data_IF_967526068406
#
_entry.id   IF_967526068406
#
_cell.length_a   1.000
_cell.length_b   1.000
_cell.length_c   1.000
_cell.angle_alpha   90.00
_cell.angle_beta   90.00
_cell.angle_gamma   90.00
#
_symmetry.space_group_name_H-M   'P 1'
#
loop_
_entity.id
_entity.type
_entity.pdbx_description
1 polymer ?
#
# COMPACT_ATOMS: atom_id res chain seq x y z
N UNK A 1 16.97 5.65 7.41
CA UNK A 1 17.87 4.59 6.60
C UNK A 1 18.32 3.48 7.73
N UNK A 2 17.93 2.55 6.46
CA UNK A 2 17.91 1.00 6.91
C UNK A 2 19.47 0.70 7.33
N UNK A 3 20.10 0.33 8.66
CA UNK A 3 21.80 0.39 9.12
C UNK A 3 21.46 -1.08 8.66
N UNK A 4 22.27 -1.14 7.71
CA UNK A 4 22.40 -2.94 7.11
C UNK A 4 23.74 -3.43 8.00
N UNK A 5 24.71 -2.85 8.22
CA UNK A 5 25.45 -3.14 9.45
C UNK A 5 24.95 -3.48 10.71
N UNK A 6 24.01 -3.03 11.57
CA UNK A 6 23.53 -3.21 12.02
C UNK A 6 22.65 -4.59 12.15
N UNK A 7 21.88 -4.40 10.98
CA UNK A 7 20.64 -5.79 10.64
C UNK A 7 22.02 -6.81 10.87
N UNK A 8 22.58 -6.65 9.69
CA UNK A 8 23.76 -7.75 9.61
C UNK A 8 24.47 -8.37 10.90
N UNK A 9 25.21 -7.75 11.75
CA UNK A 9 25.42 -7.75 13.53
C UNK A 9 24.60 -8.65 14.11
N UNK A 10 23.10 -8.24 14.44
CA UNK A 10 22.12 -8.41 14.98
C UNK A 10 21.58 -10.06 14.67
N UNK A 11 21.50 -10.16 13.20
CA UNK A 11 21.39 -11.59 12.50
C UNK A 11 22.77 -12.43 12.54
N UNK A 12 24.37 -12.17 12.90
CA UNK A 12 24.85 -12.97 13.51
C UNK A 12 24.62 -13.01 14.25
N UNK A 13 24.47 -12.46 15.21
CA UNK A 13 24.16 -12.31 17.32
C UNK A 13 23.09 -13.03 17.86
N UNK A 14 22.06 -13.11 16.19
CA UNK A 14 20.51 -14.59 16.68
C UNK A 14 21.30 -15.88 16.23
N UNK A 15 21.85 -15.96 15.57
CA UNK A 15 22.50 -17.30 14.72
C UNK A 15 23.24 -17.35 15.26
N UNK A 16 24.57 -17.12 16.45
CA UNK A 16 25.58 -17.09 17.28
C UNK A 16 24.27 -17.93 18.74
N UNK A 17 23.37 -16.68 18.98
CA UNK A 17 22.43 -17.33 20.10
C UNK A 17 21.28 -18.68 20.03
N UNK A 18 21.37 -19.28 18.58
CA UNK A 18 20.46 -20.58 18.35
C UNK A 18 21.75 -21.09 18.55
N UNK A 19 23.59 -20.76 18.03
CA UNK A 19 24.45 -21.98 18.20
C UNK A 19 24.31 -22.70 19.96
N UNK A 20 23.82 -21.65 20.76
CA UNK A 20 24.41 -22.11 22.23
C UNK A 20 22.56 -22.34 22.42
N UNK A 21 21.71 -22.50 22.38
CA UNK A 21 20.13 -22.28 22.74
C UNK A 21 20.12 -24.30 22.30
N UNK A 22 20.59 -24.40 21.58
CA UNK A 22 20.82 -26.58 20.96
C UNK A 22 20.74 -26.84 22.00
N UNK A 23 22.14 -26.27 23.02
CA UNK A 23 21.82 -27.48 24.49
C UNK A 23 20.50 -27.57 25.07
N UNK A 24 20.15 -26.65 25.08
CA UNK A 24 18.72 -26.03 26.50
C UNK A 24 17.16 -25.94 26.05
N UNK A 25 17.09 -26.38 24.86
CA UNK A 25 15.35 -26.82 24.51
C UNK A 25 14.99 -25.29 23.27
N UNK A 26 13.98 -25.77 22.34
CA UNK A 26 13.79 -25.43 20.61
C UNK A 26 13.74 -23.88 20.50
N UNK A 27 14.56 -23.13 19.85
CA UNK A 27 14.24 -22.31 19.17
C UNK A 27 13.72 -22.02 17.50
N UNK A 28 12.70 -22.42 17.49
CA UNK A 28 12.26 -22.68 16.15
C UNK A 28 12.44 -21.60 15.44
N UNK A 29 12.44 -21.68 13.80
CA UNK A 29 12.67 -20.64 12.70
C UNK A 29 11.42 -19.77 12.99
N UNK A 30 10.02 -19.97 13.34
CA UNK A 30 10.00 -19.20 13.06
C UNK A 30 10.03 -18.28 14.28
N UNK A 31 9.90 -18.99 15.36
CA UNK A 31 10.29 -17.86 16.58
C UNK A 31 11.02 -16.58 16.00
N UNK A 32 12.32 -17.44 15.19
CA UNK A 32 13.71 -16.07 14.50
C UNK A 32 12.80 -15.32 13.83
N UNK A 33 11.85 -15.94 13.04
CA UNK A 33 11.86 -14.94 12.27
C UNK A 33 11.03 -13.70 13.04
N UNK A 34 9.96 -13.66 13.91
CA UNK A 34 9.16 -13.14 14.75
C UNK A 34 9.81 -12.10 15.44
N UNK A 35 11.07 -12.46 15.60
CA UNK A 35 11.82 -11.75 16.66
C UNK A 35 12.61 -10.34 15.69
N UNK A 36 13.05 -11.06 14.36
CA UNK A 36 13.63 -10.58 13.38
C UNK A 36 12.70 -9.26 12.95
N UNK A 37 11.24 -9.63 12.97
CA UNK A 37 10.48 -8.76 12.45
C UNK A 37 10.12 -8.01 13.75
N UNK A 38 10.09 -7.94 14.63
CA UNK A 38 10.15 -7.25 16.38
C UNK A 38 10.94 -5.90 16.28
N UNK A 39 12.22 -6.96 15.70
CA UNK A 39 13.52 -5.51 15.75
C UNK A 39 13.98 -4.74 14.97
N UNK A 40 13.04 -4.92 13.83
CA UNK A 40 13.72 -3.65 12.18
C UNK A 40 12.35 -3.94 11.47
N UNK A 41 11.62 -2.68 12.12
CA UNK A 41 10.09 -2.55 11.55
C UNK A 41 10.08 -2.02 10.37
N UNK A 42 11.32 -1.26 9.73
CA UNK A 42 11.63 -0.70 7.98
C UNK A 42 11.68 -1.98 7.13
N UNK A 43 12.11 -3.25 7.86
CA UNK A 43 12.02 -4.26 6.95
C UNK A 43 10.69 -4.48 6.35
N UNK A 44 10.13 -5.11 7.52
CA UNK A 44 8.75 -5.18 6.95
C UNK A 44 8.22 -5.01 5.79
N UNK A 45 7.88 -3.54 5.93
CA UNK A 45 7.09 -2.73 5.18
C UNK A 45 7.84 -2.47 3.65
N UNK A 46 9.50 -3.01 3.60
CA UNK A 46 10.00 -3.32 2.15
C UNK A 46 10.07 -4.71 1.91
N UNK A 47 9.59 -5.57 2.86
CA UNK A 47 9.48 -7.16 2.31
C UNK A 47 7.89 -7.53 2.08
N UNK A 48 6.71 -7.01 1.91
CA UNK A 48 5.43 -7.10 2.03
C UNK A 48 5.31 -7.32 0.48
N UNK A 49 5.65 -6.81 -0.46
CA UNK A 49 5.49 -7.20 -1.66
C UNK A 49 6.45 -8.33 -2.14
N UNK A 50 7.25 -8.99 -1.67
CA UNK A 50 8.16 -10.15 -1.99
C UNK A 50 7.32 -11.29 -0.82
N UNK A 51 6.68 -11.01 0.24
CA UNK A 51 5.84 -11.88 0.96
C UNK A 51 4.90 -11.96 0.34
N UNK A 52 4.18 -11.20 -0.56
CA UNK A 52 2.50 -11.73 -1.37
C UNK A 52 2.90 -12.20 -2.32
N UNK A 53 4.17 -12.42 -2.75
CA UNK A 53 4.56 -13.14 -3.90
C UNK A 53 4.95 -14.80 -3.53
N UNK A 54 5.47 -14.75 -2.96
CA UNK A 54 5.85 -15.84 -1.96
C UNK A 54 4.66 -16.99 -1.53
N UNK A 55 3.59 -16.07 -0.98
CA UNK A 55 2.44 -16.65 -1.00
C UNK A 55 1.85 -17.58 -2.38
N UNK A 56 1.62 -16.87 -3.39
CA UNK A 56 1.47 -17.21 -4.51
C UNK A 56 2.70 -18.53 -5.07
N UNK A 57 3.46 -18.31 -5.13
CA UNK A 57 4.57 -19.27 -4.74
C UNK A 57 5.00 -20.35 -4.56
N UNK A 58 4.23 -20.45 -3.17
CA UNK A 58 3.99 -21.46 -2.31
C UNK A 58 3.14 -22.48 -2.38
N UNK A 59 1.50 -21.55 -3.03
CA UNK A 59 0.45 -23.04 -3.13
C UNK A 59 0.79 -23.16 -4.69
N UNK A 60 1.23 -22.50 -5.66
CA UNK A 60 1.57 -22.55 -6.77
C UNK A 60 2.39 -24.23 -6.75
N UNK A 61 3.37 -24.00 -5.72
CA UNK A 61 4.33 -24.62 -5.67
C UNK A 61 4.18 -26.55 -4.70
N UNK A 62 2.87 -25.95 -4.20
CA UNK A 62 2.83 -26.92 -2.55
C UNK A 62 3.75 -27.29 -1.88
N UNK A 63 4.46 -25.84 -1.34
CA UNK A 63 5.42 -25.91 -0.35
C UNK A 63 5.07 -26.10 1.21
N UNK A 64 5.83 -27.30 1.55
CA UNK A 64 5.97 -27.52 3.43
C UNK A 64 5.88 -26.78 3.64
N UNK A 65 5.40 -26.20 4.82
CA UNK A 65 4.78 -25.30 6.19
C UNK A 65 6.50 -24.88 6.42
N UNK A 66 7.73 -25.69 6.03
CA UNK A 66 8.95 -25.33 6.89
C UNK A 66 10.03 -24.57 4.89
N UNK A 67 9.91 -25.27 4.36
CA UNK A 67 9.56 -24.41 3.16
C UNK A 67 9.19 -22.87 2.78
N UNK A 68 7.90 -22.71 3.46
CA UNK A 68 7.22 -21.81 3.05
C UNK A 68 8.05 -20.95 4.50
N UNK A 69 8.33 -20.96 5.34
CA UNK A 69 8.96 -20.48 7.05
C UNK A 69 10.19 -19.73 6.18
N UNK A 70 10.52 -20.76 5.41
CA UNK A 70 12.11 -20.15 4.74
C UNK A 70 11.99 -19.37 3.45
N UNK A 71 11.29 -19.44 2.92
CA UNK A 71 10.34 -18.23 1.90
C UNK A 71 10.19 -17.27 2.53
N UNK A 72 9.45 -17.06 3.84
CA UNK A 72 9.30 -15.84 4.35
C UNK A 72 10.13 -15.32 4.84
N UNK A 73 11.25 -15.92 5.42
CA UNK A 73 12.52 -15.85 6.36
C UNK A 73 13.55 -14.68 4.82
N UNK A 74 13.51 -15.18 3.89
CA UNK A 74 14.05 -14.92 2.52
C UNK A 74 13.94 -13.70 2.16
N UNK A 75 12.02 -13.46 2.00
CA UNK A 75 11.87 -12.11 1.41
C UNK A 75 11.88 -10.93 2.31
N UNK A 76 12.53 -11.36 3.89
CA UNK A 76 12.46 -10.25 4.61
C UNK A 76 14.13 -9.65 4.39
N UNK A 77 15.29 -10.69 3.68
CA UNK A 77 16.69 -10.63 3.75
C UNK A 77 16.67 -9.75 1.85
N UNK A 78 15.54 -9.43 1.72
CA UNK A 78 15.46 -8.35 0.50
C UNK A 78 15.51 -7.22 0.67
N UNK A 79 15.34 -6.53 1.37
CA UNK A 79 15.64 -4.95 1.77
C UNK A 79 17.52 -4.97 1.75
N UNK A 80 18.33 -5.87 2.65
CA UNK A 80 19.33 -5.58 2.19
C UNK A 80 19.81 -5.53 1.04
N UNK A 81 19.42 -6.60 0.09
CA UNK A 81 20.29 -6.95 -1.41
C UNK A 81 20.10 -5.47 -2.19
N UNK A 82 19.17 -4.62 -1.82
CA UNK A 82 19.03 -3.07 -2.56
C UNK A 82 19.91 -1.85 -1.60
N UNK A 83 20.44 -2.18 -0.18
CA UNK A 83 21.31 -1.26 0.54
C UNK A 83 22.65 -1.50 0.35
N UNK A 84 22.83 -2.93 -0.19
CA UNK A 84 24.15 -3.90 -0.92
C UNK A 84 24.50 -2.89 -1.57
N UNK A 85 23.88 -2.57 -2.58
CA UNK A 85 23.99 -2.19 -4.49
C UNK A 85 24.69 -0.41 -3.56
N UNK A 86 23.63 0.10 -3.12
CA UNK A 86 24.54 1.02 -2.06
C UNK A 86 25.86 1.36 -1.79
N UNK A 87 26.52 0.56 -1.28
CA UNK A 87 27.81 0.00 -0.54
C UNK A 87 28.90 -0.17 -1.59
N UNK A 88 28.74 -0.59 -2.63
CA UNK A 88 29.34 -0.84 -4.04
C UNK A 88 30.12 0.67 -4.07
N UNK A 89 29.69 1.59 -4.06
CA UNK A 89 30.09 2.93 -4.43
C UNK A 89 31.14 3.35 -3.24
N UNK A 90 31.28 2.79 -1.85
CA UNK A 90 32.05 2.93 -1.21
C UNK A 90 32.81 2.41 -0.67
N UNK A 91 33.15 0.89 -1.39
CA UNK A 91 34.64 0.63 -1.55
C UNK A 91 35.02 -0.45 0.07
N UNK A 92 34.19 -0.42 1.01
CA UNK A 92 34.37 -1.16 2.11
C UNK A 92 34.09 -2.39 2.21
N UNK A 93 33.57 -3.38 1.00
CA UNK A 93 32.43 -4.66 0.96
C UNK A 93 33.05 -5.22 -0.11
N UNK A 94 33.62 -6.12 0.27
CA UNK A 94 33.32 -7.34 -1.32
C UNK A 94 33.10 -8.88 -0.47
N UNK A 95 32.08 -9.42 -0.98
CA UNK A 95 31.15 -10.90 -1.14
C UNK A 95 30.31 -10.85 -2.48
N UNK A 96 31.23 -11.96 -3.61
CA UNK A 96 30.34 -11.98 -4.55
C UNK A 96 29.05 -12.47 -5.08
N UNK A 97 28.23 -12.05 -3.65
CA UNK A 97 26.73 -11.31 -3.72
C UNK A 97 26.51 -11.68 -2.59
N UNK A 98 25.37 -10.55 -1.61
CA UNK A 98 24.47 -10.85 -0.65
C UNK A 98 24.06 -12.03 -1.01
N UNK A 99 23.32 -12.48 -2.27
CA UNK A 99 22.22 -13.74 -2.22
C UNK A 99 23.73 -15.26 -1.94
N UNK A 100 24.70 -14.98 -1.98
CA UNK A 100 25.53 -16.05 -1.53
C UNK A 100 25.60 -15.98 -0.62
N UNK A 101 26.17 -14.37 0.23
CA UNK A 101 26.58 -14.99 2.00
C UNK A 101 25.00 -15.10 2.17
N UNK A 102 24.22 -15.05 1.97
CA UNK A 102 22.70 -15.48 2.54
C UNK A 102 22.35 -16.97 2.35
N UNK A 103 22.48 -17.71 1.30
CA UNK A 103 22.71 -19.00 0.68
C UNK A 103 23.97 -19.50 1.87
N UNK A 104 24.94 -19.51 1.95
CA UNK A 104 25.73 -19.76 3.20
C UNK A 104 25.59 -19.56 4.53
N UNK A 105 24.79 -18.77 4.84
CA UNK A 105 24.34 -18.26 6.19
C UNK A 105 23.41 -19.05 6.53
N UNK A 106 21.94 -19.54 5.15
CA UNK A 106 21.45 -20.49 5.31
C UNK A 106 22.02 -21.98 5.52
N UNK A 107 22.78 -22.35 4.64
CA UNK A 107 23.69 -23.56 4.65
C UNK A 107 24.23 -24.06 5.82
N UNK A 108 24.58 -22.95 6.24
CA UNK A 108 25.50 -22.47 7.91
C UNK A 108 24.23 -22.81 8.55
N UNK A 109 23.29 -22.57 8.98
CA UNK A 109 21.98 -22.86 9.49
C UNK A 109 21.90 -24.26 10.28
N UNK A 110 22.49 -25.28 8.94
CA UNK A 110 22.36 -26.93 9.16
C UNK A 110 20.59 -27.07 9.25
N UNK A 111 20.38 -26.30 8.22
CA UNK A 111 18.91 -26.46 7.36
C UNK A 111 19.10 -27.50 6.53
N UNK A 112 18.70 -28.67 6.31
CA UNK A 112 18.64 -29.21 5.49
C UNK A 112 17.78 -28.85 4.01
N UNK A 113 18.47 -27.83 3.41
CA UNK A 113 17.85 -27.74 2.50
C UNK A 113 17.24 -28.46 1.24
N UNK A 114 16.18 -29.37 1.65
CA UNK A 114 16.14 -30.49 0.85
C UNK A 114 15.52 -29.58 -0.72
N UNK A 115 16.51 -30.40 -1.45
CA UNK A 115 16.27 -29.57 -3.29
C UNK A 115 16.50 -28.63 -3.45
N UNK A 116 17.16 -28.19 -4.50
CA UNK A 116 17.71 -27.35 -5.77
C UNK A 116 16.93 -26.71 -6.22
N UNK A 117 14.96 -27.11 -5.69
CA UNK A 117 14.08 -26.43 -6.38
C UNK A 117 13.39 -25.04 -5.16
N UNK A 118 14.08 -24.86 -3.67
CA UNK A 118 13.56 -24.00 -2.85
C UNK A 118 14.78 -22.78 -2.79
N UNK A 119 15.86 -22.95 -3.59
CA UNK A 119 16.85 -21.73 -4.06
C UNK A 119 15.99 -21.22 -5.62
N UNK A 120 15.71 -21.92 -6.50
CA UNK A 120 15.06 -21.62 -7.37
C UNK A 120 13.84 -20.87 -7.64
N UNK A 121 13.08 -21.31 -6.56
CA UNK A 121 11.27 -20.29 -6.36
C UNK A 121 11.97 -18.83 -5.78
N UNK A 122 13.28 -18.59 -4.73
CA UNK A 122 13.42 -17.65 -4.50
C UNK A 122 14.35 -16.88 -5.58
N UNK A 123 15.24 -17.51 -6.66
CA UNK A 123 15.16 -16.57 -7.59
C UNK A 123 14.35 -16.77 -8.07
N UNK A 124 13.14 -17.09 -8.99
CA UNK A 124 12.07 -16.57 -9.39
C UNK A 124 11.57 -15.38 -8.85
N UNK A 125 11.14 -15.92 -7.64
CA UNK A 125 10.17 -14.44 -6.91
C UNK A 125 11.04 -13.29 -7.28
N UNK A 126 12.45 -13.10 -7.09
CA UNK A 126 13.29 -12.22 -7.67
C UNK A 126 13.30 -11.84 -9.21
N UNK A 127 13.33 -12.27 -9.90
CA UNK A 127 13.23 -12.32 -10.83
C UNK A 127 11.63 -11.69 -11.26
N UNK A 128 10.35 -12.12 -10.99
CA UNK A 128 9.25 -11.65 -11.15
C UNK A 128 8.91 -10.14 -10.40
N UNK A 129 10.19 -9.64 -9.90
CA UNK A 129 10.01 -8.28 -8.73
C UNK A 129 10.69 -7.65 -9.79
N UNK A 130 11.74 -7.38 -10.78
CA UNK A 130 12.42 -7.05 -12.10
C UNK A 130 13.86 -6.59 -11.09
N UNK A 131 14.27 -7.68 -10.22
CA UNK A 131 15.70 -7.02 -9.05
C UNK A 131 16.60 -8.56 -9.75
N UNK A 132 16.15 -9.26 -10.35
CA UNK A 132 17.32 -10.16 -11.16
C UNK A 132 16.50 -10.23 -12.58
N UNK A 133 17.83 -10.06 -13.67
CA UNK A 133 17.69 -10.07 -14.90
C UNK A 133 17.65 -10.93 -15.44
N UNK A 134 17.66 -12.24 -15.30
CA UNK A 134 17.81 -13.50 -15.88
C UNK A 134 17.47 -15.14 -15.32
N UNK A 135 16.80 -15.48 -15.61
CA UNK A 135 16.51 -17.17 -15.81
C UNK A 135 17.50 -18.23 -16.08
N UNK A 136 18.20 -18.03 -16.22
CA UNK A 136 19.06 -19.04 -17.25
C UNK A 136 19.96 -20.01 -16.18
N UNK A 137 19.12 -19.58 -15.12
CA UNK A 137 20.04 -20.95 -13.84
C UNK A 137 18.49 -21.23 -13.31
N UNK A 138 17.16 -21.02 -13.52
CA UNK A 138 16.28 -21.58 -12.79
C UNK A 138 15.90 -23.34 -13.24
N UNK A 139 15.87 -24.40 -12.40
CA UNK A 139 14.82 -25.58 -12.82
C UNK A 139 13.72 -25.30 -13.69
N UNK A 140 13.50 -25.61 -14.87
CA UNK A 140 12.53 -25.60 -16.11
C UNK A 140 11.21 -25.35 -15.53
N UNK A 141 9.87 -26.41 -14.69
CA UNK A 141 9.27 -26.06 -14.27
C UNK A 141 8.91 -24.66 -13.44
N UNK A 142 9.96 -24.20 -13.07
CA UNK A 142 10.17 -22.84 -12.21
C UNK A 142 10.38 -21.73 -13.34
N UNK A 143 11.16 -21.67 -14.29
CA UNK A 143 11.04 -21.08 -15.48
C UNK A 143 9.65 -20.95 -16.35
N UNK A 144 8.69 -21.88 -16.41
CA UNK A 144 7.90 -22.04 -17.59
C UNK A 144 7.05 -21.25 -16.33
N UNK A 145 6.84 -21.29 -15.16
CA UNK A 145 5.86 -20.33 -14.00
C UNK A 145 6.42 -18.98 -14.15
N UNK A 146 7.86 -18.70 -14.34
CA UNK A 146 8.41 -17.09 -14.36
C UNK A 146 7.60 -16.47 -15.37
N UNK A 147 8.01 -17.00 -17.04
CA UNK A 147 7.52 -17.05 -18.06
C UNK A 147 5.87 -16.44 -18.07
N UNK A 148 5.21 -17.37 -17.68
CA UNK A 148 3.76 -17.26 -17.67
C UNK A 148 2.95 -16.10 -16.65
N UNK A 149 3.73 -14.96 -16.88
CA UNK A 149 3.48 -13.57 -15.97
C UNK A 149 2.29 -14.65 -14.70
N UNK A 150 3.17 -15.32 -13.76
CA UNK A 150 2.03 -15.26 -12.36
C UNK A 150 1.82 -13.70 -12.09
N UNK A 151 0.05 -14.02 -11.92
CA UNK A 151 -0.71 -12.81 -11.63
C UNK A 151 -0.64 -12.06 -10.35
N UNK A 152 0.10 -10.86 -10.42
CA UNK A 152 -0.01 -9.93 -9.25
C UNK A 152 -1.19 -10.74 -8.61
N UNK A 153 -1.14 -11.03 -7.11
CA UNK A 153 -1.90 -11.26 -6.21
C UNK A 153 -3.23 -9.95 -6.36
N UNK A 154 -4.45 -10.29 -7.51
CA UNK A 154 -5.12 -9.54 -7.73
C UNK A 154 -5.54 -9.79 -6.58
N UNK A 155 -6.02 -8.76 -5.45
CA UNK A 155 -7.80 -9.03 -4.44
C UNK A 155 -8.22 -9.64 -5.98
N UNK A 156 -8.65 -10.68 -6.52
CA UNK A 156 -9.64 -11.42 -6.77
C UNK A 156 -11.27 -10.05 -6.84
N UNK A 157 -11.56 -9.39 -7.80
CA UNK A 157 -12.86 -8.61 -7.53
C UNK A 157 -13.89 -9.46 -7.19
N UNK A 158 -13.77 -9.92 -6.00
CA UNK A 158 -14.91 -10.59 -5.09
C UNK A 158 -16.34 -9.87 -5.64
N UNK A 159 -17.06 -10.48 -7.01
CA UNK A 159 -18.36 -10.48 -7.15
C UNK A 159 -19.23 -9.76 -6.05
N UNK A 160 -20.22 -8.61 -6.35
CA UNK A 160 -20.96 -7.89 -5.20
C UNK A 160 -21.89 -8.64 -4.14
N UNK A 161 -22.12 -10.23 -4.81
CA UNK A 161 -22.90 -10.84 -4.15
C UNK A 161 -22.17 -12.18 -3.37
N UNK A 162 -21.96 -12.05 -1.72
CA UNK A 162 -22.02 -12.96 -0.64
C UNK A 162 -20.98 -12.82 -0.26
N UNK A 163 -19.90 -11.82 0.26
CA UNK A 163 -19.28 -11.88 1.67
C UNK A 163 -19.31 -11.21 2.39
N UNK A 164 -19.25 -11.59 4.02
CA UNK A 164 -19.93 -10.97 4.85
C UNK A 164 -18.50 -10.47 5.57
N UNK A 165 -17.69 -9.22 5.36
CA UNK A 165 -16.99 -9.03 6.42
C UNK A 165 -17.78 -8.86 7.85
N UNK A 166 -16.50 -9.27 9.07
CA UNK A 166 -16.55 -8.90 10.28
C UNK A 166 -16.83 -7.26 10.68
N UNK A 167 -16.22 -6.74 10.02
CA UNK A 167 -16.03 -5.12 9.02
C UNK A 167 -16.10 -4.54 8.10
N UNK A 168 -17.11 -3.85 7.64
CA UNK A 168 -17.27 -2.95 6.42
C UNK A 168 -17.15 -1.42 6.67
N UNK A 169 -16.06 -0.89 6.28
CA UNK A 169 -15.55 0.71 6.72
C UNK A 169 -15.90 1.11 5.38
N UNK A 170 -16.19 2.08 4.86
CA UNK A 170 -16.01 3.31 4.00
C UNK A 170 -16.04 4.72 4.56
N UNK A 171 -14.86 4.84 4.06
CA UNK A 171 -13.86 6.77 4.32
C UNK A 171 -14.26 7.47 3.45
N UNK A 172 -14.44 7.04 2.15
CA UNK A 172 -14.25 7.97 1.37
C UNK A 172 -15.71 9.24 0.96
N UNK A 173 -16.09 10.19 1.41
CA UNK A 173 -17.41 10.47 0.97
C UNK A 173 -18.15 10.52 2.68
N UNK A 174 -17.33 9.60 3.44
CA UNK A 174 -18.29 10.05 5.09
C UNK A 174 -17.87 8.86 5.52
N UNK A 175 -18.04 9.30 6.56
CA UNK A 175 -17.74 7.15 7.31
C UNK A 175 -19.09 6.91 7.73
N UNK A 176 -19.02 5.54 7.33
CA UNK A 176 -20.50 4.44 7.57
C UNK A 176 -19.50 3.14 8.07
N UNK A 177 -20.20 2.36 8.78
CA UNK A 177 -19.46 1.45 9.37
C UNK A 177 -20.37 0.31 9.57
N UNK A 178 -20.23 -0.58 8.77
CA UNK A 178 -21.05 -2.20 9.76
C UNK A 178 -20.04 -3.08 9.94
N UNK A 179 -20.70 -3.43 11.18
CA UNK A 179 -19.99 -4.99 12.14
C UNK A 179 -21.22 -5.98 11.77
N UNK A 180 -21.04 -7.01 11.39
CA UNK A 180 -21.78 -8.47 11.60
C UNK A 180 -22.81 -8.40 10.59
N UNK A 181 -22.53 -7.02 9.07
CA UNK A 181 -23.58 -7.28 8.26
C UNK A 181 -24.80 -5.59 8.72
N UNK A 182 -24.78 -4.96 10.10
CA UNK A 182 -25.32 -4.03 10.53
C UNK A 182 -24.94 -2.88 10.70
N UNK A 183 -25.22 -1.81 10.33
CA UNK A 183 -25.05 -0.24 10.16
C UNK A 183 -25.02 0.10 11.35
N UNK A 184 -23.37 0.54 12.19
CA UNK A 184 -23.53 0.91 13.60
C UNK A 184 -23.84 2.99 13.40
N UNK A 185 -24.90 2.68 13.91
CA UNK A 185 -25.28 4.09 13.72
C UNK A 185 -24.47 5.27 14.60
N UNK A 186 -24.32 6.98 14.34
CA UNK A 186 -23.19 7.68 15.04
C UNK A 186 -23.76 7.55 16.16
N UNK A 187 -24.88 7.56 16.57
CA UNK A 187 -25.58 7.64 18.16
C UNK A 187 -24.22 6.85 18.51
N UNK A 188 -24.33 5.00 18.41
CA UNK A 188 -23.96 4.28 19.40
C UNK A 188 -22.50 4.53 20.10
N UNK A 189 -22.29 4.99 19.27
CA UNK A 189 -20.56 5.47 19.95
C UNK A 189 -20.44 6.42 20.58
N UNK A 190 -21.20 7.46 21.08
CA UNK A 190 -21.59 8.68 22.34
C UNK A 190 -20.37 9.35 22.03
N UNK A 191 -19.28 9.28 21.07
CA UNK A 191 -17.98 10.04 21.31
C UNK A 191 -17.77 10.17 19.61
N UNK A 192 -16.67 11.31 19.55
CA UNK A 192 -16.06 11.34 18.09
C UNK A 192 -15.02 10.14 18.18
N UNK A 193 -14.15 10.98 19.40
CA UNK A 193 -12.70 10.28 19.94
C UNK A 193 -12.82 8.64 19.60
N UNK A 194 -13.90 7.71 19.77
CA UNK A 194 -14.24 6.13 20.31
C UNK A 194 -14.17 6.34 18.83
N UNK A 195 -15.46 7.02 18.24
CA UNK A 195 -15.38 6.37 16.55
C UNK A 195 -14.18 6.43 15.37
N UNK A 196 -13.49 7.87 15.94
CA UNK A 196 -12.19 7.96 14.99
C UNK A 196 -11.04 7.22 15.55
N UNK A 197 -10.83 6.67 17.01
CA UNK A 197 -9.99 5.55 17.49
C UNK A 197 -10.04 4.39 17.00
N UNK A 198 -11.42 4.05 16.48
CA UNK A 198 -11.17 2.78 16.01
C UNK A 198 -11.00 2.52 14.24
N UNK A 199 -11.48 3.79 13.75
CA UNK A 199 -11.10 3.97 11.99
C UNK A 199 -9.76 3.81 12.01
N UNK A 200 -8.83 4.48 13.03
CA UNK A 200 -7.71 4.43 12.94
C UNK A 200 -6.81 3.67 13.54
N UNK A 201 -7.61 2.42 14.32
CA UNK A 201 -6.97 1.25 14.37
C UNK A 201 -7.30 0.27 13.19
N UNK A 202 -8.40 0.69 12.58
CA UNK A 202 -8.94 -0.13 11.58
C UNK A 202 -7.95 -0.16 10.25
N UNK A 203 -7.34 0.87 10.29
CA UNK A 203 -6.52 1.43 8.86
C UNK A 203 -5.15 1.18 9.18
N UNK A 204 -5.15 0.71 10.42
CA UNK A 204 -3.38 -0.13 10.47
C UNK A 204 -3.39 -1.40 10.23
N UNK A 205 -3.95 -2.14 9.36
CA UNK A 205 -4.52 -3.43 9.01
C UNK A 205 -3.58 -4.49 10.10
N UNK A 206 -4.17 -4.59 11.36
CA UNK A 206 -3.84 -5.34 12.76
C UNK A 206 -2.72 -5.31 13.50
N UNK A 207 -1.78 -3.87 13.06
CA UNK A 207 -1.02 -3.46 14.28
C UNK A 207 -1.49 -2.92 15.34
N UNK A 208 -1.04 -3.38 16.23
CA UNK A 208 -1.55 -2.65 17.93
C UNK A 208 -0.30 -1.54 17.62
N UNK A 209 -1.23 -0.43 18.36
CA UNK A 209 -0.52 1.12 18.55
C UNK A 209 -0.58 0.75 20.60
N UNK A 210 0.70 1.65 20.46
CA UNK A 210 0.84 1.76 22.08
C UNK A 210 -0.16 2.72 22.83
N UNK A 211 -0.33 2.90 24.07
CA UNK A 211 -1.65 3.39 24.82
C UNK A 211 -1.42 5.35 24.56
N UNK A 212 0.09 5.15 25.42
CA UNK A 212 0.92 6.28 24.85
C UNK A 212 0.85 7.41 23.99
N UNK A 213 0.85 6.78 22.92
CA UNK A 213 1.11 7.20 21.38
C UNK A 213 -0.58 7.27 21.15
N UNK A 214 -1.51 6.46 21.31
CA UNK A 214 -3.40 6.60 20.90
C UNK A 214 -3.42 7.68 22.05
N UNK A 215 -2.89 8.09 23.34
CA UNK A 215 -3.49 9.73 23.77
C UNK A 215 -2.61 10.14 23.62
N UNK A 216 -1.64 10.71 22.84
CA UNK A 216 -0.92 11.80 22.35
C UNK A 216 -1.44 12.64 21.03
N UNK A 217 -2.09 11.01 20.05
CA UNK A 217 -2.99 11.70 18.80
C UNK A 217 -4.15 11.81 19.24
N UNK A 218 -5.30 11.50 19.76
CA UNK A 218 -6.64 11.49 19.92
C UNK A 218 -6.59 12.97 21.17
N UNK A 219 -5.72 13.35 21.91
CA UNK A 219 -5.93 14.47 23.27
C UNK A 219 -4.35 14.93 22.98
N UNK A 220 -3.98 15.77 22.40
CA UNK A 220 -3.36 16.14 21.85
C UNK A 220 -2.71 17.59 23.17
N UNK A 221 -1.45 17.98 23.62
CA UNK A 221 -1.72 18.99 25.42
C UNK A 221 -2.40 18.46 26.39
N UNK A 222 -2.72 17.06 26.53
CA UNK A 222 -3.50 17.18 27.99
C UNK A 222 -2.61 16.04 28.71
N UNK A 223 -2.86 16.41 30.10
CA UNK A 223 -1.53 15.49 30.74
C UNK A 223 -1.89 14.37 30.69
N UNK A 224 -0.82 13.50 31.38
CA UNK A 224 -0.71 11.73 30.87
C UNK A 224 -2.08 11.32 31.03
N UNK A 225 -2.06 11.53 32.71
CA UNK A 225 -3.17 10.80 33.28
C UNK A 225 -4.77 10.91 33.04
N UNK A 226 -4.90 12.21 32.40
CA UNK A 226 -5.44 12.66 31.60
C UNK A 226 -5.96 11.76 30.41
N UNK A 227 -5.63 12.81 29.92
CA UNK A 227 -5.48 11.05 28.54
C UNK A 227 -5.38 9.90 28.25
N UNK A 228 -5.00 9.35 29.40
CA UNK A 228 -4.74 7.63 29.22
C UNK A 228 -6.36 7.70 29.91
N UNK A 229 -6.74 8.53 30.75
CA UNK A 229 -8.51 8.20 30.95
C UNK A 229 -9.42 8.47 30.24
N UNK A 230 -9.08 8.84 29.15
CA UNK A 230 -9.94 9.27 27.76
C UNK A 230 -9.71 8.29 26.62
N UNK A 231 -8.61 7.84 26.74
CA UNK A 231 -8.27 6.64 25.94
C UNK A 231 -9.00 5.63 26.67
N UNK A 232 -9.03 4.56 27.85
CA UNK A 232 -9.91 3.69 27.86
C UNK A 232 -11.31 4.20 28.54
N UNK A 233 -11.58 4.93 28.29
CA UNK A 233 -12.95 5.60 28.42
C UNK A 233 -13.60 5.91 26.88
N UNK A 234 -12.85 6.20 26.06
CA UNK A 234 -13.00 5.84 24.40
C UNK A 234 -12.90 4.75 24.17
N UNK A 235 -11.87 3.83 24.33
CA UNK A 235 -12.06 2.36 24.05
C UNK A 235 -13.14 1.90 24.41
N UNK A 236 -13.60 1.87 25.63
CA UNK A 236 -14.84 0.93 26.11
C UNK A 236 -16.16 1.70 25.47
N UNK A 237 -16.09 3.19 24.75
CA UNK A 237 -17.72 3.33 24.48
C UNK A 237 -17.40 2.60 22.73
N UNK A 238 -16.10 2.28 22.32
CA UNK A 238 -16.06 2.27 20.86
C UNK A 238 -16.49 0.34 20.80
N UNK A 239 -16.10 -0.65 21.98
CA UNK A 239 -16.32 -1.81 22.27
C UNK A 239 -17.92 -1.84 22.23
N UNK A 240 -18.61 -0.96 23.27
CA UNK A 240 -20.08 -0.84 23.45
C UNK A 240 -21.07 -0.64 22.26
N UNK A 241 -20.16 0.23 21.16
CA UNK A 241 -20.73 0.71 19.88
C UNK A 241 -20.86 -0.31 18.98
N UNK A 242 -19.60 -1.40 18.74
CA UNK A 242 -19.35 -2.00 18.04
C UNK A 242 -20.43 -3.53 18.37
N UNK A 243 -21.01 -3.51 19.86
CA UNK A 243 -21.84 -4.54 19.51
C UNK A 243 -20.96 -5.97 20.04
N UNK A 244 -19.76 -5.77 19.37
CA UNK A 244 -18.67 -7.22 19.68
C UNK A 244 -17.36 -6.31 20.44
N UNK A 245 -17.16 -6.75 21.59
CA UNK A 245 -16.06 -6.30 22.68
C UNK A 245 -14.72 -6.59 21.71
N UNK A 246 -14.98 -7.86 21.00
CA UNK A 246 -13.24 -8.84 20.66
C UNK A 246 -12.87 -8.23 19.83
N UNK A 247 -13.54 -7.49 18.86
CA UNK A 247 -12.90 -6.80 17.83
C UNK A 247 -12.22 -5.70 17.87
N UNK A 248 -12.35 -4.97 18.83
CA UNK A 248 -10.85 -3.57 19.84
C UNK A 248 -10.45 -4.53 20.89
N UNK A 249 -8.71 -5.20 20.56
CA UNK A 249 -8.27 -5.87 21.44
C UNK A 249 -6.70 -5.15 22.17
N UNK A 250 -6.76 -5.39 23.42
CA UNK A 250 -5.74 -4.77 24.28
C UNK A 250 -4.65 -6.01 24.12
N UNK A 251 -3.70 -5.70 23.36
CA UNK A 251 -2.24 -6.44 24.00
C UNK A 251 -1.25 -5.93 24.60
N UNK A 252 -0.96 -6.14 25.66
CA UNK A 252 -0.09 -5.06 27.20
C UNK A 252 -0.31 -3.99 27.14
N UNK A 253 0.06 -2.94 26.48
CA UNK A 253 -0.08 -1.27 26.69
C UNK A 253 -0.48 -0.68 25.50
N UNK A 254 -0.80 -1.64 24.67
CA UNK A 254 -1.48 -1.41 22.75
C UNK A 254 -2.79 -1.77 22.44
N UNK A 255 -3.49 -1.05 21.55
CA UNK A 255 -4.69 -1.55 21.51
C UNK A 255 -4.93 -1.58 19.85
N UNK A 256 -5.61 -2.62 19.17
CA UNK A 256 -5.56 -2.96 17.65
C UNK A 256 -7.03 -3.66 17.51
N UNK A 257 -6.75 -4.11 16.32
CA UNK A 257 -8.16 -4.77 15.47
C UNK A 257 -7.41 -5.93 16.22
N UNK A 258 -8.68 -6.88 16.77
CA UNK A 258 -8.59 -8.18 16.48
C UNK A 258 -7.90 -8.56 15.16
N UNK A 259 -7.12 -9.80 14.94
CA UNK A 259 -6.09 -10.09 14.04
C UNK A 259 -6.63 -11.37 13.21
N UNK A 260 -8.15 -11.91 13.98
CA UNK A 260 -8.75 -13.00 13.02
C UNK A 260 -10.14 -12.31 12.73
N UNK A 261 -9.80 -10.81 13.22
CA UNK A 261 -11.47 -9.97 12.63
C UNK A 261 -11.13 -9.80 10.67
N UNK A 262 -11.76 -10.36 9.85
CA UNK A 262 -11.93 -9.63 8.59
C UNK A 262 -12.39 -8.38 8.54
N UNK A 263 -11.73 -8.22 7.33
CA UNK A 263 -12.53 -6.24 7.62
C UNK A 263 -11.71 -5.78 5.93
N UNK A 264 -13.42 -5.08 5.75
CA UNK A 264 -12.77 -4.24 4.39
C UNK A 264 -12.82 -2.76 4.28
N UNK A 265 -12.06 -2.32 3.73
CA UNK A 265 -11.90 -0.57 4.22
C UNK A 265 -11.65 -0.35 2.46
N UNK A 266 -12.68 0.84 2.18
CA UNK A 266 -12.41 1.28 1.20
C UNK A 266 -11.17 2.09 0.93
N UNK A 267 -10.54 2.45 2.08
CA UNK A 267 -9.14 3.45 1.51
C UNK A 267 -8.18 2.68 1.55
N UNK A 268 -8.34 1.69 2.05
CA UNK A 268 -6.88 0.30 1.61
C UNK A 268 -7.19 -0.49 0.51
N UNK A 269 -8.31 -0.47 -0.26
CA UNK A 269 -8.59 -1.32 -1.28
C UNK A 269 -8.25 0.07 -2.76
N UNK A 270 -8.53 1.12 -2.28
CA UNK A 270 -8.28 2.32 -3.50
C UNK A 270 -7.04 2.50 -3.08
N UNK A 271 -5.95 2.55 -2.22
CA UNK A 271 -4.58 2.29 -2.34
C UNK A 271 -3.84 1.34 -3.26
N UNK A 272 -4.43 -0.12 -2.71
CA UNK A 272 -4.34 -1.21 -3.41
C UNK A 272 -4.36 -0.83 -4.91
N UNK A 273 -5.62 -0.56 -5.58
CA UNK A 273 -6.30 -0.32 -6.99
C UNK A 273 -5.29 0.48 -7.39
N UNK A 274 -4.55 1.80 -6.68
CA UNK A 274 -4.28 2.59 -7.51
C UNK A 274 -2.54 1.90 -7.47
N UNK A 275 -1.59 1.35 -6.91
CA UNK A 275 -0.95 0.42 -6.89
C UNK A 275 -0.90 -0.39 -7.66
N UNK A 276 -1.56 -1.23 -8.41
CA UNK A 276 -1.87 -2.35 -9.21
C UNK A 276 -1.94 -1.72 -10.73
N UNK A 277 -2.51 -0.45 -10.75
CA UNK A 277 -3.00 0.20 -11.98
C UNK A 277 -1.59 1.12 -12.16
N UNK A 278 -1.19 1.80 -11.55
CA UNK A 278 0.20 2.21 -12.12
C UNK A 278 1.01 1.37 -12.07
N UNK A 279 1.20 0.40 -11.83
CA UNK A 279 2.43 -0.79 -11.95
C UNK A 279 2.13 -0.96 -13.24
N UNK A 280 0.61 -1.76 -14.00
CA UNK A 280 -0.09 -1.66 -15.47
C UNK A 280 0.32 -0.66 -16.27
N UNK A 281 0.24 0.64 -15.88
CA UNK A 281 0.57 1.74 -16.46
C UNK A 281 1.70 1.80 -16.95
N UNK A 282 2.79 1.52 -15.93
CA UNK A 282 4.78 1.62 -17.06
C UNK A 282 4.63 0.42 -17.19
N UNK A 283 4.13 -0.61 -17.11
CA UNK A 283 4.24 -1.79 -18.07
C UNK A 283 3.75 -2.01 -19.20
N UNK A 284 3.28 -0.83 -19.71
CA UNK A 284 2.23 -0.55 -21.03
C UNK A 284 0.73 -1.34 -21.00
N UNK A 285 0.57 -2.33 -20.11
CA UNK A 285 -0.61 -3.41 -19.74
C UNK A 285 -2.03 -2.16 -19.80
N UNK A 286 -2.27 -1.19 -20.79
CA UNK A 286 -3.03 -0.02 -20.59
C UNK A 286 -4.50 -0.57 -20.26
N UNK A 287 -5.05 -1.24 -20.75
CA UNK A 287 -6.13 -2.31 -20.17
C UNK A 287 -6.38 -2.28 -19.14
N UNK A 288 -5.53 -3.26 -18.48
CA UNK A 288 -5.26 -3.55 -16.66
C UNK A 288 -5.56 -2.42 -16.06
N UNK A 289 -4.47 -1.63 -16.65
CA UNK A 289 -4.21 -0.19 -16.01
C UNK A 289 -5.52 0.53 -15.71
N UNK A 290 -6.46 0.94 -16.88
CA UNK A 290 -7.34 1.41 -16.30
C UNK A 290 -8.26 1.09 -15.70
N UNK A 291 -8.50 -0.36 -16.03
CA UNK A 291 -9.29 -1.42 -14.89
C UNK A 291 -9.51 -0.84 -13.31
N UNK A 292 -7.76 -0.72 -12.97
CA UNK A 292 -8.07 -0.14 -11.77
C UNK A 292 -8.01 0.59 -11.12
N UNK A 293 -7.62 1.78 -12.50
CA UNK A 293 -7.63 3.12 -12.10
C UNK A 293 -9.79 3.00 -11.83
N UNK A 294 -10.30 2.41 -13.03
CA UNK A 294 -11.53 2.96 -12.96
C UNK A 294 -11.93 2.57 -11.22
N UNK A 295 -11.85 1.32 -10.92
CA UNK A 295 -11.98 0.94 -9.08
C UNK A 295 -11.42 2.14 -8.23
N UNK A 296 -10.32 2.91 -8.16
CA UNK A 296 -9.96 3.61 -7.79
C UNK A 296 -11.05 5.32 -7.70
N UNK A 297 -11.44 5.72 -9.05
CA UNK A 297 -12.39 6.12 -9.11
C UNK A 297 -13.54 6.35 -8.74
N UNK A 298 -14.33 4.46 -8.72
CA UNK A 298 -15.53 4.04 -8.46
C UNK A 298 -15.34 4.14 -6.97
N UNK A 299 -14.17 3.92 -5.66
CA UNK A 299 -13.81 4.54 -4.19
C UNK A 299 -13.83 5.81 -3.63
N UNK A 300 -13.23 6.33 -4.78
CA UNK A 300 -13.42 7.76 -4.60
C UNK A 300 -14.50 8.77 -5.04
N UNK A 301 -15.54 8.56 -3.89
CA UNK A 301 -16.87 9.45 -3.62
C UNK A 301 -16.95 10.58 -2.69
N UNK A 302 -15.41 11.01 -2.31
CA UNK A 302 -14.74 12.80 -1.78
C UNK A 302 -13.59 12.58 -0.78
N UNK A 303 -13.82 13.30 -0.23
CA UNK A 303 -12.64 13.34 0.82
C UNK A 303 -12.65 12.36 2.09
N UNK A 304 -11.64 11.74 2.34
CA UNK A 304 -11.61 10.64 3.69
C UNK A 304 -11.59 11.27 4.67
N UNK A 305 -12.76 10.93 5.73
CA UNK A 305 -13.11 11.75 6.60
C UNK A 305 -13.07 12.64 7.15
N UNK A 306 -14.66 13.49 5.82
CA UNK A 306 -14.42 14.91 5.76
C UNK A 306 -14.42 15.87 7.24
N UNK A 307 -15.25 14.92 8.22
CA UNK A 307 -15.57 15.44 9.52
C UNK A 307 -14.83 15.31 10.46
N UNK A 308 -13.73 14.39 10.71
CA UNK A 308 -12.18 14.41 11.56
C UNK A 308 -11.01 15.70 10.95
N UNK A 309 -10.76 16.21 11.70
CA UNK A 309 -9.71 17.43 11.49
C UNK A 309 -8.69 16.89 12.55
N UNK A 310 -8.42 15.53 12.88
CA UNK A 310 -7.11 15.24 12.96
C UNK A 310 -5.83 15.13 12.35
N UNK A 311 -4.93 15.34 12.77
CA UNK A 311 -3.30 15.46 12.36
C UNK A 311 -3.34 14.42 11.34
N UNK A 312 -3.67 13.01 11.42
CA UNK A 312 -3.63 11.52 11.13
C UNK A 312 -4.34 11.80 9.60
N UNK A 313 -5.90 11.91 10.33
CA UNK A 313 -6.93 11.68 8.96
C UNK A 313 -6.37 12.72 7.79
N UNK A 314 -6.17 13.90 8.17
CA UNK A 314 -5.92 15.08 7.12
C UNK A 314 -4.35 14.86 6.06
N UNK A 315 -3.19 13.58 6.96
CA UNK A 315 -2.51 13.28 5.96
C UNK A 315 -3.37 12.21 5.00
N UNK A 316 -3.63 11.29 5.85
CA UNK A 316 -4.31 10.19 4.85
C UNK A 316 -5.41 10.91 3.74
N UNK A 317 -6.03 11.38 3.85
CA UNK A 317 -7.13 12.35 3.21
C UNK A 317 -6.12 13.28 1.67
N UNK A 318 -5.22 13.70 1.97
CA UNK A 318 -4.33 14.61 1.23
C UNK A 318 -3.54 13.04 0.17
N UNK A 319 -3.01 12.22 0.67
CA UNK A 319 -2.67 10.68 0.58
C UNK A 319 -3.20 10.34 -0.86
N UNK A 320 -5.00 10.26 -0.29
CA UNK A 320 -5.53 8.90 -0.98
C UNK A 320 -6.34 10.34 -2.07
N UNK A 321 -6.19 11.51 -1.94
CA UNK A 321 -6.98 12.50 -2.78
C UNK A 321 -6.27 12.50 -3.95
N UNK A 322 -4.69 12.75 -3.90
CA UNK A 322 -3.37 12.90 -4.91
C UNK A 322 -3.50 11.42 -5.64
N UNK A 323 -3.18 10.25 -5.05
CA UNK A 323 -3.62 9.26 -5.82
C UNK A 323 -4.97 8.94 -6.56
N UNK A 324 -5.93 9.27 -6.25
CA UNK A 324 -7.45 9.80 -6.86
C UNK A 324 -7.02 10.60 -8.17
N UNK A 325 -6.49 12.04 -7.68
CA UNK A 325 -6.41 12.59 -9.06
C UNK A 325 -5.18 11.66 -10.05
N UNK A 326 -4.00 11.66 -9.81
CA UNK A 326 -3.07 10.96 -10.67
C UNK A 326 -3.76 9.61 -11.26
N UNK A 327 -4.38 8.87 -10.75
CA UNK A 327 -5.18 7.57 -11.20
C UNK A 327 -6.50 8.36 -12.38
N UNK A 328 -6.58 9.39 -12.48
CA UNK A 328 -7.87 10.40 -13.22
C UNK A 328 -6.72 10.47 -14.02
N UNK A 329 -6.24 11.10 -13.98
CA UNK A 329 -5.14 11.84 -15.02
C UNK A 329 -4.21 11.13 -16.36
N UNK A 330 -3.85 10.08 -15.66
CA UNK A 330 -3.22 8.60 -16.12
C UNK A 330 -4.86 7.85 -16.71
N UNK A 331 -5.71 7.88 -16.48
CA UNK A 331 -6.61 6.78 -17.09
C UNK A 331 -7.13 7.98 -18.12
N UNK A 332 -7.40 9.09 -17.97
CA UNK A 332 -7.63 9.90 -19.06
C UNK A 332 -6.65 10.04 -20.17
N UNK A 333 -5.53 9.91 -19.73
CA UNK A 333 -4.42 10.21 -21.16
C UNK A 333 -4.88 8.62 -21.70
N UNK A 334 -4.66 7.29 -21.36
CA UNK A 334 -4.98 6.34 -21.90
C UNK A 334 -6.56 6.34 -22.95
N UNK A 335 -7.29 7.05 -22.49
CA UNK A 335 -8.57 7.12 -22.93
C UNK A 335 -8.44 8.17 -23.83
N UNK A 336 -7.36 8.89 -24.20
CA UNK A 336 -7.71 10.15 -25.16
C UNK A 336 -7.59 10.07 -26.65
N UNK A 337 -7.36 9.09 -26.78
CA UNK A 337 -7.21 8.43 -28.56
C UNK A 337 -8.75 7.73 -28.44
N UNK A 338 -8.76 6.82 -27.86
CA UNK A 338 -9.28 5.88 -27.86
C UNK A 338 -11.19 6.62 -27.56
N UNK A 339 -11.13 7.00 -26.71
CA UNK A 339 -12.67 7.35 -25.89
C UNK A 339 -12.10 8.74 -25.28
N UNK A 340 -12.25 9.89 -25.95
CA UNK A 340 -12.14 11.35 -25.84
C UNK A 340 -13.54 11.58 -24.80
N UNK A 341 -14.26 11.40 -24.84
CA UNK A 341 -15.56 11.85 -24.19
C UNK A 341 -15.64 10.78 -22.67
N UNK A 342 -15.14 10.03 -22.46
CA UNK A 342 -14.58 9.68 -21.32
C UNK A 342 -13.34 10.04 -20.82
N UNK A 343 -12.06 10.30 -21.60
CA UNK A 343 -10.99 11.12 -20.92
C UNK A 343 -11.63 12.73 -20.29
N UNK A 344 -12.66 13.01 -21.21
CA UNK A 344 -12.97 13.89 -20.53
C UNK A 344 -13.65 14.05 -19.11
N UNK A 345 -14.67 12.87 -18.99
CA UNK A 345 -15.33 12.77 -17.66
C UNK A 345 -14.19 12.60 -16.73
N UNK A 346 -13.05 11.68 -17.15
CA UNK A 346 -12.08 11.61 -15.86
C UNK A 346 -11.71 12.80 -15.55
N UNK A 347 -10.87 13.81 -16.45
CA UNK A 347 -10.53 15.00 -15.99
C UNK A 347 -10.98 15.68 -15.55
N UNK A 348 -12.52 16.19 -15.78
CA UNK A 348 -13.25 16.99 -14.72
C UNK A 348 -13.29 16.42 -13.33
N UNK A 349 -13.68 14.97 -13.01
CA UNK A 349 -12.97 14.57 -11.68
C UNK A 349 -11.48 14.92 -10.87
N UNK A 350 -10.75 14.47 -11.89
CA UNK A 350 -9.26 15.31 -11.40
C UNK A 350 -9.39 16.78 -11.33
N UNK A 351 -9.61 17.47 -12.28
CA UNK A 351 -9.79 19.54 -11.48
C UNK A 351 -10.83 19.32 -10.75
N UNK A 352 -11.71 18.83 -10.51
CA UNK A 352 -12.72 18.69 -9.00
C UNK A 352 -12.06 18.66 -8.22
N UNK A 353 -11.07 18.15 -8.10
CA UNK A 353 -10.41 17.08 -6.29
C UNK A 353 -9.35 18.08 -6.39
N UNK A 354 -8.12 18.50 -7.49
CA UNK A 354 -7.30 19.16 -7.18
C UNK A 354 -7.39 20.23 -8.65
N UNK A 355 -8.07 21.57 -8.62
CA UNK A 355 -7.95 22.50 -8.82
C UNK A 355 -7.03 23.65 -9.85
N UNK A 356 -6.01 22.70 -8.52
CA UNK A 356 -4.41 23.77 -9.41
C UNK A 356 -3.31 22.82 -9.92
N UNK A 357 -3.93 21.55 -10.28
CA UNK A 357 -3.20 20.26 -11.28
C UNK A 357 -3.26 20.57 -12.84
N UNK A 358 -2.38 21.58 -13.21
CA UNK A 358 -1.90 21.72 -14.85
C UNK A 358 -2.30 20.39 -15.44
N UNK A 359 -1.77 19.31 -15.48
CA UNK A 359 -1.86 17.76 -16.49
C UNK A 359 -3.50 18.14 -16.39
N UNK A 360 -3.98 17.64 -15.52
CA UNK A 360 -5.66 17.48 -15.48
C UNK A 360 -6.75 18.71 -16.73
N UNK A 361 -6.14 20.08 -16.19
CA UNK A 361 -6.60 20.90 -16.95
C UNK A 361 -6.13 20.85 -19.03
N UNK A 362 -4.55 20.27 -18.97
CA UNK A 362 -4.25 20.20 -19.97
C UNK A 362 -4.95 18.73 -21.02
N UNK A 363 -5.11 17.32 -20.12
CA UNK A 363 -5.78 16.49 -20.92
C UNK A 363 -6.96 16.60 -20.90
N UNK A 364 -8.02 17.61 -19.92
CA UNK A 364 -9.36 17.99 -20.31
C UNK A 364 -9.18 18.72 -21.93
N UNK A 365 -8.08 19.66 -22.10
CA UNK A 365 -8.12 20.79 -23.01
C UNK A 365 -8.16 19.38 -24.23
N UNK A 366 -6.80 18.98 -24.46
CA UNK A 366 -6.94 17.90 -25.47
C UNK A 366 -7.79 17.11 -25.81
N UNK A 367 -9.00 16.49 -24.61
CA UNK A 367 -10.09 15.78 -24.79
C UNK A 367 -10.83 16.70 -25.27
N UNK A 368 -11.44 17.88 -25.17
CA UNK A 368 -12.41 18.49 -25.70
C UNK A 368 -12.03 19.26 -27.31
N UNK A 369 -10.55 19.34 -27.58
CA UNK A 369 -10.33 19.15 -28.67
C UNK A 369 -10.31 18.29 -29.82
N UNK A 370 -9.90 17.04 -29.03
CA UNK A 370 -10.21 15.63 -29.80
C UNK A 370 -12.06 15.52 -30.35
N UNK A 371 -12.79 16.65 -29.63
CA UNK A 371 -14.53 16.55 -30.08
C UNK A 371 -14.68 17.64 -30.73
N UNK A 372 -13.70 18.40 -31.12
CA UNK A 372 -13.97 19.70 -31.62
C UNK A 372 -15.02 20.41 -31.28
N UNK A 373 -14.25 20.48 -29.54
CA UNK A 373 -15.60 21.53 -29.02
C UNK A 373 -14.81 22.57 -28.56
N UNK A 374 -14.39 23.45 -29.53
CA UNK A 374 -13.63 24.77 -29.60
C UNK A 374 -13.89 25.90 -28.27
N UNK A 375 -15.39 26.17 -28.25
CA UNK A 375 -16.17 27.31 -27.24
C UNK A 375 -15.31 26.66 -26.13
N UNK A 376 -15.57 25.43 -25.74
CA UNK A 376 -14.95 24.73 -24.23
C UNK A 376 -13.78 24.45 -23.65
N UNK A 377 -13.01 24.22 -24.70
CA UNK A 377 -11.73 24.47 -24.86
C UNK A 377 -11.05 25.49 -24.63
N UNK A 378 -11.63 27.10 -24.53
CA UNK A 378 -11.13 28.43 -24.26
C UNK A 378 -11.56 28.61 -22.82
N UNK A 379 -13.16 28.09 -22.61
CA UNK A 379 -13.47 28.53 -21.17
C UNK A 379 -12.72 27.38 -20.11
N UNK A 380 -12.32 25.64 -20.38
CA UNK A 380 -11.08 25.21 -19.48
C UNK A 380 -10.34 25.99 -19.52
N UNK A 381 -9.22 26.52 -20.42
CA UNK A 381 -8.49 27.38 -20.56
C UNK A 381 -8.64 28.61 -19.36
N UNK A 382 -9.12 29.02 -19.91
CA UNK A 382 -9.99 30.32 -19.09
C UNK A 382 -10.27 29.73 -17.44
N UNK A 383 -10.91 29.23 -17.31
CA UNK A 383 -11.18 28.24 -15.83
C UNK A 383 -9.67 28.31 -15.44
N UNK A 384 -8.65 27.50 -15.82
CA UNK A 384 -7.84 27.12 -15.46
C UNK A 384 -6.83 28.19 -14.86
N UNK A 385 -6.87 29.21 -15.65
CA UNK A 385 -5.89 30.42 -15.52
C UNK A 385 -6.59 30.83 -14.76
N UNK A 386 -7.70 31.37 -14.43
CA UNK A 386 -8.59 31.92 -13.05
C UNK A 386 -7.93 31.57 -11.94
N UNK A 387 -8.41 30.00 -11.21
CA UNK A 387 -7.90 28.98 -10.70
C UNK A 387 -6.08 29.33 -10.11
N UNK A 388 -5.71 28.85 -11.06
CA UNK A 388 -3.90 29.26 -10.31
C UNK A 388 -3.54 30.79 -10.37
N UNK A 389 -4.64 31.95 -10.72
CA UNK A 389 -4.16 33.05 -10.60
C UNK A 389 -4.70 33.17 -9.24
N UNK A 390 -6.09 32.82 -8.51
CA UNK A 390 -6.72 33.07 -7.82
C UNK A 390 -6.60 32.45 -6.18
N UNK A 391 -5.50 31.38 -6.75
CA UNK A 391 -5.34 30.27 -5.50
C UNK A 391 -4.06 30.45 -5.23
N UNK A 392 -3.02 30.56 -6.40
CA UNK A 392 -1.23 30.35 -6.33
C UNK A 392 -0.88 31.50 -6.77
N UNK A 393 -1.26 32.66 -7.68
CA UNK A 393 -0.76 33.99 -7.97
C UNK A 393 -0.10 33.11 -9.37
N UNK A 394 -0.60 32.77 -9.93
CA UNK A 394 0.49 32.12 -11.44
C UNK A 394 -0.22 32.32 -12.28
N UNK A 395 0.28 32.24 -13.08
CA UNK A 395 -0.12 31.75 -15.00
C UNK A 395 -0.38 30.15 -15.55
N UNK A 396 -1.10 29.86 -16.05
CA UNK A 396 -0.71 28.61 -16.44
C UNK A 396 0.59 28.49 -17.03
N UNK A 397 1.03 27.19 -16.72
CA UNK A 397 2.57 26.85 -17.70
C UNK A 397 2.77 26.70 -19.28
N UNK A 398 3.50 26.45 -19.29
CA UNK A 398 3.44 25.54 -20.58
C UNK A 398 3.12 24.48 -21.04
N UNK A 399 2.89 23.36 -20.00
CA UNK A 399 1.88 22.17 -19.98
C UNK A 399 0.12 22.53 -20.75
N UNK A 400 -0.21 23.73 -20.19
CA UNK A 400 -1.51 23.89 -20.72
C UNK A 400 -1.24 25.09 -21.58
N UNK A 401 -0.34 25.89 -22.14
CA UNK A 401 -0.12 27.07 -22.99
C UNK A 401 -0.35 26.49 -24.78
N UNK A 402 0.86 25.41 -24.38
CA UNK A 402 1.01 24.88 -25.26
C UNK A 402 -0.07 24.26 -26.15
N UNK A 403 -0.86 23.31 -25.64
CA UNK A 403 -1.61 22.63 -25.58
C UNK A 403 -3.07 23.48 -25.94
N UNK A 404 -3.40 24.76 -25.34
CA UNK A 404 -4.21 25.22 -25.98
C UNK A 404 -4.31 25.97 -27.01
N UNK A 405 -2.54 26.80 -27.10
CA UNK A 405 -2.27 27.13 -28.66
C UNK A 405 -2.43 26.47 -29.71
N UNK A 406 -1.88 25.38 -29.80
CA UNK A 406 -2.48 24.08 -30.61
C UNK A 406 -3.40 23.60 -30.95
N UNK A 407 -4.38 23.54 -29.82
CA UNK A 407 -6.24 23.23 -30.08
C UNK A 407 -6.72 24.43 -30.82
N UNK A 408 -5.97 25.82 -30.77
CA UNK A 408 -6.78 26.89 -31.27
C UNK A 408 -5.95 27.10 -32.29
N UNK A 409 -4.61 26.91 -32.77
CA UNK A 409 -3.92 26.85 -34.01
C UNK A 409 -4.25 26.23 -35.47
N UNK A 410 -5.06 25.16 -35.31
CA UNK A 410 -5.89 24.21 -36.37
C UNK A 410 -6.93 25.03 -37.13
N UNK A 411 -6.85 26.65 -37.00
CA UNK A 411 -8.39 27.07 -37.72
C UNK A 411 -8.01 27.45 -38.21
N UNK A 412 -6.92 27.98 -38.90
CA UNK A 412 -6.72 29.15 -39.57
C UNK A 412 -5.89 28.42 -40.54
#
# INVERSE_FOLDING_TARGET
>A
PFDIPVFLEKLRALARRRKKIRSDGELSLWKLVSLLKEQVPSAVERSQPVEDKVSVLSEALQLSEEEQQLLSLASWLFPLTDGLKQTEEDGEWEPSSPAEELVRLLKHASVDLGSERTADVLKAALISTGLKESAADLHPDVAELVEQELPAPSPQPLSPDQEHYDVEARTLGGLRLKVGGEDVSRKAWQSANARYLFVYLLSRGGQSVPEDRLAQIFWPGSPARKAHRALVSSVHRARKALGEAELLVRYDRSYGIDRECDYWLDSEELTEAYQVGTRHFYQKNLDKALAQFERVLDLYQGPYLPDCHDEWAVKIRESLRLKAVDAAEKGAEILLQSNPARSEDWCRKAVAWEPTSEPGWATLIKALAHQSRRKEVEKAYEECARILRDELGLKPGAAVQDVYDEATDFAD
#
